data_IF_395837135553
#
_entry.id   IF_395837135553
#
_cell.length_a   1.000
_cell.length_b   1.000
_cell.length_c   1.000
_cell.angle_alpha   90.00
_cell.angle_beta   90.00
_cell.angle_gamma   90.00
#
_symmetry.space_group_name_H-M   'P 1'
#
loop_
_entity.id
_entity.type
_entity.pdbx_description
1 polymer ?
#
# COMPACT_ATOMS: atom_id res chain seq x y z
N UNK A 1 22.82 -9.47 11.04
CA UNK A 1 21.83 -8.98 9.86
C UNK A 1 20.38 -9.88 9.84
N UNK A 2 19.57 -9.23 10.46
CA UNK A 2 17.89 -9.93 10.61
C UNK A 2 16.80 -9.14 8.71
N UNK A 3 16.16 -10.10 8.92
CA UNK A 3 15.75 -9.92 7.61
C UNK A 3 13.95 -9.84 8.00
N UNK A 4 12.92 -9.38 7.53
CA UNK A 4 11.35 -9.02 7.32
C UNK A 4 10.93 -10.08 6.38
N UNK A 5 10.71 -10.70 5.61
CA UNK A 5 9.86 -10.78 4.35
C UNK A 5 8.60 -11.34 4.51
N UNK A 6 8.00 -10.72 3.45
CA UNK A 6 6.44 -10.57 3.27
C UNK A 6 6.42 -12.35 2.02
N UNK A 7 5.42 -13.26 3.01
CA UNK A 7 5.16 -14.41 2.19
C UNK A 7 4.51 -14.68 1.52
N UNK A 8 3.35 -13.52 1.34
CA UNK A 8 2.46 -13.61 0.41
C UNK A 8 2.97 -12.56 -1.38
N UNK A 9 3.98 -12.29 -1.25
CA UNK A 9 5.19 -11.94 -2.36
C UNK A 9 4.86 -13.41 -3.21
N UNK A 10 5.26 -13.25 -4.89
CA UNK A 10 5.96 -13.88 -6.00
C UNK A 10 7.43 -14.71 -5.72
N UNK A 11 7.48 -15.78 -5.74
CA UNK A 11 8.74 -16.36 -5.10
C UNK A 11 9.50 -16.55 -3.85
N UNK A 12 8.43 -16.10 -3.13
CA UNK A 12 8.41 -16.03 -1.69
C UNK A 12 9.14 -17.19 -1.15
N UNK A 13 9.40 -18.92 -1.60
CA UNK A 13 10.13 -19.90 -1.22
C UNK A 13 11.26 -19.83 -1.73
N UNK A 14 12.02 -18.62 -2.73
CA UNK A 14 12.87 -18.93 -3.35
C UNK A 14 13.78 -17.82 -2.17
N UNK A 15 12.96 -16.79 -1.71
CA UNK A 15 14.08 -16.16 -0.96
C UNK A 15 14.31 -16.74 0.60
N UNK A 16 12.74 -17.39 0.93
CA UNK A 16 13.08 -17.98 2.13
C UNK A 16 13.99 -19.32 1.96
N UNK A 17 14.31 -19.79 1.02
CA UNK A 17 15.59 -20.80 1.19
C UNK A 17 16.39 -20.39 1.49
N UNK A 18 17.17 -18.74 1.12
CA UNK A 18 17.97 -17.88 0.59
C UNK A 18 18.31 -17.39 2.05
N UNK A 19 17.25 -17.07 2.87
CA UNK A 19 17.71 -16.66 4.11
C UNK A 19 16.89 -18.01 5.34
N UNK A 20 17.34 -18.95 5.41
CA UNK A 20 16.42 -19.72 6.22
C UNK A 20 17.63 -20.20 7.22
N UNK A 21 19.20 -19.74 7.05
CA UNK A 21 20.52 -19.71 7.92
C UNK A 21 20.47 -18.22 8.91
N UNK A 22 19.90 -17.28 8.36
CA UNK A 22 19.65 -16.06 9.02
C UNK A 22 18.72 -15.59 9.86
N UNK A 23 18.76 -14.52 11.16
CA UNK A 23 17.92 -13.87 11.66
C UNK A 23 16.73 -13.82 10.78
N UNK A 24 15.67 -14.25 10.99
CA UNK A 24 13.99 -13.60 9.89
C UNK A 24 13.37 -13.68 10.42
N UNK A 25 12.19 -12.97 9.98
CA UNK A 25 10.37 -13.16 10.01
C UNK A 25 9.89 -12.92 8.89
N UNK A 26 8.83 -13.69 8.85
CA UNK A 26 7.76 -13.89 7.98
C UNK A 26 6.71 -13.35 8.32
N UNK A 27 5.82 -12.76 7.45
CA UNK A 27 4.68 -11.72 7.71
C UNK A 27 3.80 -11.92 6.30
N UNK A 28 2.05 -12.32 6.33
CA UNK A 28 1.78 -12.45 5.59
C UNK A 28 0.53 -13.55 5.53
N UNK A 29 -0.73 -13.72 4.43
CA UNK A 29 -1.72 -14.55 4.97
C UNK A 29 -1.31 -15.96 5.04
N UNK A 30 -0.04 -16.67 5.21
CA UNK A 30 0.82 -18.12 5.24
C UNK A 30 2.09 -18.41 6.55
N UNK A 31 1.93 -16.67 7.59
CA UNK A 31 3.09 -16.90 8.39
C UNK A 31 2.23 -17.09 9.52
N UNK A 32 2.97 -16.97 10.71
CA UNK A 32 2.47 -16.74 11.93
C UNK A 32 2.06 -15.27 12.33
N UNK A 33 2.97 -14.15 11.20
CA UNK A 33 2.72 -12.59 12.26
C UNK A 33 1.42 -12.34 10.80
N UNK A 34 0.32 -11.78 11.21
CA UNK A 34 -0.34 -11.70 10.18
C UNK A 34 -1.52 -10.37 11.01
N UNK A 35 -2.15 -10.22 9.71
CA UNK A 35 -3.62 -8.52 9.81
C UNK A 35 -4.31 -9.75 9.68
N UNK A 36 -5.32 -8.96 11.12
CA UNK A 36 -6.47 -9.70 11.05
C UNK A 36 -7.32 -8.43 11.30
N UNK A 37 -8.67 -8.65 11.54
CA UNK A 37 -9.84 -7.57 11.47
C UNK A 37 -9.67 -6.71 11.52
N UNK A 38 -8.99 -6.25 10.05
CA UNK A 38 -8.85 -4.95 9.11
C UNK A 38 -10.06 -3.90 8.81
N UNK A 39 -10.17 -2.98 9.93
CA UNK A 39 -10.53 -2.11 9.85
C UNK A 39 -9.99 -0.63 9.46
N UNK A 40 -10.75 0.47 8.80
CA UNK A 40 -9.66 1.65 8.30
C UNK A 40 -8.74 2.22 9.27
N UNK A 41 -9.37 2.20 10.14
CA UNK A 41 -7.99 2.99 11.57
C UNK A 41 -7.80 2.22 12.52
N UNK A 42 -7.99 1.00 12.53
CA UNK A 42 -7.74 -0.32 13.47
C UNK A 42 -7.62 -1.47 12.99
N UNK A 43 -6.81 -2.41 13.45
CA UNK A 43 -6.55 -3.58 13.16
C UNK A 43 -5.97 -4.88 14.43
N UNK A 44 -5.55 -5.70 14.30
CA UNK A 44 -5.13 -7.01 15.10
C UNK A 44 -4.08 -7.85 14.68
N UNK A 45 -3.13 -7.71 15.36
CA UNK A 45 -1.61 -8.85 14.71
C UNK A 45 -1.60 -9.77 15.21
N UNK A 46 -1.64 -11.38 14.74
CA UNK A 46 -0.79 -12.42 15.47
C UNK A 46 0.32 -12.36 15.47
N UNK A 47 1.20 -13.23 15.73
CA UNK A 47 2.56 -14.19 16.41
C UNK A 47 3.13 -12.61 16.89
N UNK A 48 4.21 -12.66 16.99
CA UNK A 48 5.49 -11.69 17.63
C UNK A 48 4.86 -10.51 18.01
N UNK A 49 3.96 -9.63 17.29
CA UNK A 49 3.52 -8.49 17.58
C UNK A 49 2.55 -8.42 18.18
N UNK A 50 1.46 -9.66 18.23
CA UNK A 50 0.37 -9.82 18.78
C UNK A 50 -0.57 -8.45 19.87
N UNK A 51 -1.64 -8.71 19.19
CA UNK A 51 -2.60 -7.20 20.07
C UNK A 51 -3.07 -6.53 18.93
N UNK A 52 -3.96 -5.67 19.22
CA UNK A 52 -4.74 -4.30 18.66
C UNK A 52 -3.81 -3.44 18.25
N UNK A 53 -3.82 -2.38 17.10
CA UNK A 53 -3.61 -1.48 16.87
C UNK A 53 -4.17 -0.84 16.78
N UNK A 54 -4.10 0.74 16.60
CA UNK A 54 -4.67 2.09 15.82
C UNK A 54 -3.65 2.60 14.88
N UNK A 55 -4.00 3.40 13.66
CA UNK A 55 -3.77 3.36 12.77
C UNK A 55 -4.00 4.95 11.82
N UNK A 56 -3.08 5.72 11.16
CA UNK A 56 -3.71 6.78 10.72
C UNK A 56 -3.51 6.93 9.09
N UNK A 57 -3.03 5.11 8.42
CA UNK A 57 -3.02 5.15 7.58
C UNK A 57 -4.08 4.00 6.96
N UNK A 58 -4.86 4.38 5.86
CA UNK A 58 -6.64 3.60 5.47
C UNK A 58 -5.59 2.27 4.65
N UNK A 59 -6.27 1.09 4.65
CA UNK A 59 -6.14 0.17 3.60
C UNK A 59 -4.84 -1.04 4.19
N UNK A 60 -5.77 -2.65 3.88
CA UNK A 60 -5.09 -3.32 4.80
C UNK A 60 -3.58 -3.52 4.56
N UNK A 61 -3.28 -3.25 3.35
CA UNK A 61 -1.48 -3.13 2.63
C UNK A 61 -0.81 -2.38 3.82
N UNK A 62 -1.10 -0.42 4.10
CA UNK A 62 -0.69 -0.03 5.13
C UNK A 62 -0.24 -0.51 6.46
N UNK A 63 -1.30 -1.50 7.07
CA UNK A 63 -1.46 -2.61 8.41
C UNK A 63 -0.66 -3.67 8.24
N UNK A 64 -0.41 -3.83 6.92
CA UNK A 64 1.02 -5.19 6.60
C UNK A 64 2.09 -4.39 6.63
N UNK A 65 2.63 -3.19 5.75
CA UNK A 65 3.57 -2.67 6.22
C UNK A 65 3.89 -2.01 7.43
N UNK A 66 3.10 -1.53 8.14
CA UNK A 66 2.96 -1.28 9.50
C UNK A 66 3.33 -2.16 10.34
N UNK A 67 3.17 -4.03 10.09
CA UNK A 67 3.52 -5.22 10.69
C UNK A 67 4.65 -5.25 10.84
N UNK A 68 5.02 -5.35 8.94
CA UNK A 68 6.14 -5.49 8.50
C UNK A 68 7.72 -4.31 9.40
N UNK A 69 7.32 -2.77 9.38
CA UNK A 69 8.17 -2.13 10.54
C UNK A 69 8.17 -2.54 12.10
N UNK A 70 7.60 -2.68 12.21
CA UNK A 70 6.99 -3.23 13.91
C UNK A 70 7.54 -4.49 13.72
N UNK A 71 7.38 -5.07 13.18
CA UNK A 71 8.85 -6.82 13.31
C UNK A 71 10.12 -6.09 13.29
N UNK A 72 10.74 -5.35 12.45
CA UNK A 72 12.21 -5.27 11.96
C UNK A 72 12.61 -4.19 13.60
N UNK A 73 11.32 -3.39 13.85
CA UNK A 73 11.35 -2.64 15.04
C UNK A 73 11.93 -3.57 15.89
N UNK A 74 11.29 -4.71 16.12
CA UNK A 74 11.29 -5.40 17.30
C UNK A 74 12.33 -6.41 17.62
N UNK A 75 13.10 -6.37 16.65
CA UNK A 75 14.53 -7.06 16.13
C UNK A 75 15.72 -5.68 16.40
N UNK A 76 15.25 -4.57 16.88
CA UNK A 76 15.73 -3.51 17.22
C UNK A 76 16.37 -3.43 18.39
N UNK A 77 15.29 -4.13 19.23
CA UNK A 77 14.61 -3.97 20.45
C UNK A 77 13.85 -2.63 21.24
N UNK A 78 13.22 -2.44 20.35
CA UNK A 78 12.23 -2.03 20.53
C UNK A 78 10.75 -2.70 21.29
N UNK A 79 10.39 -1.59 22.16
CA UNK A 79 9.47 -2.60 23.09
C UNK A 79 7.82 -2.98 22.36
N UNK A 80 6.88 -3.95 22.65
CA UNK A 80 5.48 -4.14 22.12
C UNK A 80 5.16 -2.36 21.89
N UNK A 81 5.00 -1.94 23.28
CA UNK A 81 4.41 -0.87 23.55
C UNK A 81 4.93 0.49 22.59
N UNK A 82 5.90 0.47 22.43
CA UNK A 82 7.01 1.52 21.52
C UNK A 82 6.23 1.72 20.41
N UNK A 83 6.34 0.09 19.81
CA UNK A 83 5.72 0.11 17.95
C UNK A 83 4.41 0.05 18.08
N UNK A 84 3.53 -0.29 18.99
CA UNK A 84 1.81 0.27 18.98
C UNK A 84 1.89 2.13 19.11
N UNK A 85 2.33 2.73 20.11
CA UNK A 85 2.57 3.89 19.92
C UNK A 85 2.82 4.93 18.69
N UNK A 86 4.36 3.86 18.17
CA UNK A 86 5.00 4.07 16.95
C UNK A 86 3.51 4.30 15.28
N UNK A 87 3.27 3.06 15.45
CA UNK A 87 2.07 2.68 14.71
C UNK A 87 1.22 3.89 14.59
N UNK A 88 0.38 3.91 15.48
CA UNK A 88 -0.99 4.70 15.85
C UNK A 88 -0.31 6.73 15.51
N UNK A 89 0.47 7.12 15.69
CA UNK A 89 1.06 8.19 15.56
C UNK A 89 1.51 8.42 13.96
N UNK A 90 1.90 7.32 13.32
CA UNK A 90 2.41 7.55 12.08
C UNK A 90 1.72 7.59 10.97
N UNK A 91 2.21 9.02 10.15
CA UNK A 91 1.77 9.33 8.85
C UNK A 91 2.36 9.72 7.67
N UNK A 92 2.25 9.33 6.70
CA UNK A 92 3.23 9.56 5.65
C UNK A 92 2.56 10.04 4.49
N UNK A 93 3.09 11.63 4.43
CA UNK A 93 2.47 12.24 3.08
C UNK A 93 2.06 11.73 1.79
N UNK A 94 1.37 11.68 1.07
CA UNK A 94 0.80 10.79 0.02
C UNK A 94 0.57 9.18 0.09
N UNK A 95 0.25 8.72 1.26
CA UNK A 95 0.05 7.62 1.02
C UNK A 95 -0.89 7.44 2.07
N UNK A 96 -2.32 7.23 1.12
CA UNK A 96 -3.96 7.10 1.48
C UNK A 96 -4.29 8.02 2.26
N UNK A 97 -3.43 9.01 2.33
CA UNK A 97 -4.01 10.84 2.61
C UNK A 97 -5.33 10.82 2.13
N UNK A 98 -6.45 11.01 3.15
CA UNK A 98 -7.77 11.55 2.92
C UNK A 98 -8.12 13.03 3.54
N UNK A 99 -8.68 13.93 2.56
CA UNK A 99 -9.23 14.86 2.60
C UNK A 99 -10.61 14.69 2.29
N UNK A 100 -11.42 15.67 3.39
CA UNK A 100 -12.97 15.70 3.06
C UNK A 100 -12.85 16.84 3.00
N UNK A 101 -13.92 17.34 1.87
CA UNK A 101 -14.36 18.75 1.13
C UNK A 101 -15.39 19.43 2.11
N UNK A 102 -15.96 20.20 2.05
CA UNK A 102 -17.12 20.74 2.87
C UNK A 102 -18.22 20.23 2.11
N UNK A 103 -18.64 19.34 0.65
CA UNK A 103 -19.81 18.96 0.41
C UNK A 103 -19.74 17.31 0.83
N UNK A 104 -18.76 16.88 1.61
CA UNK A 104 -18.84 15.62 1.83
C UNK A 104 -17.71 14.48 0.95
N UNK A 105 -17.54 15.11 -0.21
CA UNK A 105 -16.57 14.68 -1.16
C UNK A 105 -15.18 14.19 -0.56
N UNK A 106 -14.52 13.44 -0.44
CA UNK A 106 -13.22 12.78 -0.18
C UNK A 106 -12.30 12.74 -1.51
N UNK A 107 -11.11 13.21 -0.94
CA UNK A 107 -9.96 13.44 -1.80
C UNK A 107 -8.79 12.14 -1.17
N UNK A 108 -8.92 11.30 -2.10
CA UNK A 108 -7.78 10.17 -1.88
C UNK A 108 -6.19 10.27 -2.27
N UNK A 109 -4.94 10.74 -1.80
CA UNK A 109 -3.46 11.41 -2.19
C UNK A 109 -2.93 9.71 -1.78
N UNK A 110 -2.55 9.12 -2.83
CA UNK A 110 -1.63 8.18 -2.91
C UNK A 110 -0.43 8.13 -4.02
N UNK A 111 0.44 7.22 -3.28
CA UNK A 111 1.58 6.99 -4.40
C UNK A 111 1.69 5.79 -5.09
N UNK A 112 0.80 5.77 -5.35
CA UNK A 112 0.25 4.20 -6.55
C UNK A 112 0.73 4.39 -8.00
N UNK A 113 1.65 3.65 -8.25
CA UNK A 113 2.63 4.21 -9.22
C UNK A 113 2.74 2.86 -10.32
N UNK A 114 1.58 1.88 -10.27
CA UNK A 114 1.64 0.10 -11.26
C UNK A 114 0.45 -0.25 -10.92
N UNK A 115 -0.09 -0.97 -11.66
CA UNK A 115 -1.06 -1.72 -11.53
C UNK A 115 -1.66 -2.11 -10.60
N UNK A 116 -0.72 -3.22 -9.73
CA UNK A 116 -1.03 -3.76 -8.45
C UNK A 116 -1.49 -2.70 -7.28
N UNK A 117 -0.37 -1.38 -7.17
CA UNK A 117 -0.44 -0.59 -6.19
C UNK A 117 -2.19 0.57 -6.75
N UNK A 118 -2.62 0.49 -7.99
CA UNK A 118 -3.38 1.14 -8.32
C UNK A 118 -4.81 0.47 -8.06
N UNK A 119 -4.51 -0.84 -8.28
CA UNK A 119 -5.40 -2.22 -7.71
C UNK A 119 -6.52 -1.79 -6.29
N UNK A 120 -5.13 -2.49 -5.87
CA UNK A 120 -4.83 -1.70 -4.28
C UNK A 120 -5.79 -0.24 -3.50
N UNK A 121 -5.52 0.47 -4.30
CA UNK A 121 -5.90 2.18 -4.17
C UNK A 121 -7.34 2.06 -4.61
N UNK A 122 -7.76 1.64 -5.53
CA UNK A 122 -8.88 1.84 -6.02
C UNK A 122 -9.83 0.72 -4.67
N UNK A 123 -9.49 -0.78 -4.63
CA UNK A 123 -10.38 -1.49 -3.21
C UNK A 123 -10.54 -0.70 -2.57
N UNK A 124 -10.20 0.13 -2.04
CA UNK A 124 -9.79 1.08 -0.89
C UNK A 124 -11.08 2.29 -1.13
N UNK A 125 -10.75 3.03 -2.19
CA UNK A 125 -11.21 3.89 -2.06
C UNK A 125 -12.77 3.88 -2.74
N UNK A 126 -13.54 2.52 -3.46
CA UNK A 126 -14.67 2.27 -3.55
C UNK A 126 -15.41 1.89 -2.17
N UNK A 127 -14.75 1.16 -0.93
CA UNK A 127 -15.16 0.83 0.21
C UNK A 127 -15.50 2.26 0.91
N UNK A 128 -14.94 3.26 0.66
CA UNK A 128 -15.60 4.77 1.30
C UNK A 128 -16.69 5.32 -0.18
N UNK A 129 -16.38 4.90 -0.95
CA UNK A 129 -17.78 5.18 -2.51
C UNK A 129 -18.99 5.91 -1.85
N UNK A 130 -19.46 6.92 -2.51
CA UNK A 130 -20.85 7.68 -1.69
C UNK A 130 -21.48 7.91 -3.51
N UNK A 131 -20.65 8.16 -4.12
CA UNK A 131 -20.80 8.85 -5.60
C UNK A 131 -19.87 8.28 -7.02
N UNK A 132 -19.61 9.15 -7.55
CA UNK A 132 -18.69 9.12 -8.57
C UNK A 132 -17.55 8.90 -8.19
N UNK A 133 -16.40 8.16 -9.03
CA UNK A 133 -14.86 8.20 -9.06
C UNK A 133 -14.41 8.87 -9.87
N UNK A 134 -13.30 10.28 -9.64
CA UNK A 134 -12.98 10.64 -10.28
C UNK A 134 -11.49 10.18 -9.93
N UNK A 135 -10.69 9.65 -10.84
CA UNK A 135 -9.23 9.58 -11.10
C UNK A 135 -8.44 10.37 -11.48
N UNK A 136 -7.39 10.83 -10.89
CA UNK A 136 -6.22 11.53 -11.58
C UNK A 136 -5.18 11.24 -11.55
N UNK A 137 -4.29 10.43 -12.60
CA UNK A 137 -3.11 9.25 -13.10
C UNK A 137 -2.40 10.05 -14.04
N UNK A 138 -0.92 9.94 -13.73
CA UNK A 138 0.18 9.86 -13.85
C UNK A 138 1.07 9.00 -14.80
N UNK A 139 2.28 9.04 -15.40
CA UNK A 139 3.10 8.20 -15.23
C UNK A 139 4.53 8.97 -16.10
N UNK A 140 5.59 8.69 -15.68
CA UNK A 140 6.70 9.11 -15.36
C UNK A 140 7.63 8.61 -16.99
N UNK A 141 8.02 9.62 -17.79
CA UNK A 141 8.33 9.47 -19.05
C UNK A 141 10.13 8.66 -19.05
N UNK A 142 10.16 8.07 -19.66
CA UNK A 142 11.48 7.45 -20.27
C UNK A 142 11.43 5.92 -19.48
N UNK A 143 10.55 6.14 -18.79
CA UNK A 143 10.59 4.87 -17.47
C UNK A 143 9.49 4.35 -16.80
N UNK A 144 9.22 3.07 -17.28
CA UNK A 144 8.11 2.42 -16.87
C UNK A 144 7.05 2.15 -17.55
N UNK A 145 7.29 2.04 -18.96
CA UNK A 145 6.46 1.79 -19.77
C UNK A 145 5.38 1.03 -20.08
N UNK A 146 6.30 -0.38 -19.20
CA UNK A 146 4.91 -1.58 -19.17
C UNK A 146 3.72 -1.00 -17.92
N UNK A 147 4.19 -0.08 -17.01
CA UNK A 147 3.12 0.20 -15.89
C UNK A 147 1.56 1.06 -17.25
N UNK A 148 2.23 1.79 -18.15
CA UNK A 148 1.22 2.32 -18.41
C UNK A 148 -0.03 1.33 -19.38
N UNK A 149 0.29 0.34 -19.51
CA UNK A 149 -0.54 -0.63 -19.95
C UNK A 149 -1.09 -1.44 -18.80
N UNK A 150 -0.71 -1.46 -17.84
CA UNK A 150 -0.93 -2.04 -16.64
C UNK A 150 -2.23 -0.99 -16.11
N UNK A 151 -2.28 0.05 -15.96
CA UNK A 151 -3.02 1.03 -16.12
C UNK A 151 -4.25 0.94 -16.71
N UNK A 152 -4.23 0.87 -18.09
CA UNK A 152 -5.17 0.69 -18.94
C UNK A 152 -6.07 -0.72 -18.92
N UNK A 153 -4.94 -1.80 -18.93
CA UNK A 153 -6.09 -2.95 -18.47
C UNK A 153 -6.63 -2.42 -17.67
N UNK A 154 -6.02 -2.37 -16.30
CA UNK A 154 -6.77 -2.31 -14.63
C UNK A 154 -8.26 -1.27 -15.20
N UNK A 155 -8.15 -0.62 -15.84
CA UNK A 155 -9.50 0.68 -15.89
C UNK A 155 -10.30 0.18 -16.99
N UNK A 156 -10.07 -0.31 -17.99
CA UNK A 156 -10.88 -1.55 -18.63
C UNK A 156 -12.04 -2.05 -18.25
N UNK A 157 -11.79 -2.56 -16.79
CA UNK A 157 -12.65 -3.55 -16.24
C UNK A 157 -13.66 -2.24 -15.39
N UNK A 158 -13.22 -1.23 -15.02
CA UNK A 158 -13.60 -0.04 -14.29
C UNK A 158 -14.08 1.18 -14.74
N UNK A 159 -15.10 0.88 -16.39
CA UNK A 159 -15.86 2.26 -17.33
C UNK A 159 -16.19 3.14 -16.32
N UNK A 160 -16.94 2.91 -14.86
CA UNK A 160 -17.39 3.63 -14.09
C UNK A 160 -17.21 4.80 -14.00
N UNK A 161 -15.24 4.83 -13.47
CA UNK A 161 -14.66 5.77 -13.10
C UNK A 161 -14.11 6.66 -14.43
N UNK A 162 -14.22 7.94 -14.01
CA UNK A 162 -13.93 9.31 -14.47
C UNK A 162 -12.58 9.02 -14.18
N UNK A 163 -11.60 8.52 -15.24
CA UNK A 163 -10.05 9.12 -15.78
C UNK A 163 -9.47 10.44 -16.49
N UNK A 164 -8.56 10.88 -15.93
CA UNK A 164 -8.23 11.90 -16.40
C UNK A 164 -6.52 11.89 -16.11
N UNK A 165 -5.70 11.38 -17.27
CA UNK A 165 -4.69 11.20 -18.05
C UNK A 165 -3.31 12.37 -17.94
N UNK A 166 -2.62 12.27 -16.85
CA UNK A 166 -1.46 13.42 -17.20
C UNK A 166 -0.27 12.85 -17.00
N UNK A 167 1.03 13.46 -17.48
CA UNK A 167 2.05 13.10 -17.14
C UNK A 167 2.49 13.63 -15.51
N UNK A 168 3.23 13.11 -14.82
CA UNK A 168 3.68 12.94 -13.66
C UNK A 168 5.29 13.89 -14.17
N UNK A 169 6.49 12.96 -14.47
CA UNK A 169 7.85 13.83 -14.58
C UNK A 169 7.80 13.40 -15.99
N UNK A 170 7.83 14.13 -17.23
CA UNK A 170 7.51 13.61 -18.93
C UNK A 170 9.66 13.52 -19.12
N UNK A 171 10.15 13.82 -18.43
CA UNK A 171 11.71 14.02 -18.68
C UNK A 171 11.79 14.21 -20.08
N UNK A 172 12.27 13.41 -21.10
CA UNK A 172 12.38 13.87 -22.17
C UNK A 172 11.51 13.44 -23.39
N UNK A 173 10.32 13.16 -22.64
CA UNK A 173 9.29 12.30 -23.52
C UNK A 173 7.82 13.52 -23.67
N UNK A 174 7.57 13.43 -24.71
CA UNK A 174 5.92 14.25 -25.04
C UNK A 174 5.14 14.04 -23.92
N UNK A 175 4.23 15.23 -22.94
CA UNK A 175 3.52 14.36 -21.72
C UNK A 175 2.11 14.01 -22.71
N UNK A 176 1.94 14.43 -24.05
CA UNK A 176 0.38 13.39 -24.37
C UNK A 176 1.09 12.19 -25.29
N UNK A 177 2.32 11.83 -25.84
CA UNK A 177 2.31 10.46 -25.85
C UNK A 177 2.36 9.85 -24.54
N UNK A 178 3.11 10.22 -23.49
CA UNK A 178 2.65 9.44 -22.25
C UNK A 178 1.45 9.07 -21.80
N UNK A 179 0.30 10.09 -22.26
CA UNK A 179 -1.54 10.03 -22.17
C UNK A 179 -1.95 9.08 -22.75
N UNK A 180 -1.37 8.58 -24.12
CA UNK A 180 -1.70 7.70 -25.34
C UNK A 180 -1.52 6.36 -24.91
#
# INVERSE_FOLDING_TARGET
RAVVINSDMNHFEILAEQVAEQDHDFYGSQSGNQVQNSKAFSFSVTGKLAGDYETQLIGRFNQENALAAGLACLRLGASLEDIQKGIAKTRVPGRMEVLTQNNGAKVFIDYAHNGDSLKKLLSVVETHQTGTISLVLGSTGNKGESRRKDFGLLLEDHPEIQVFLTADDPNYEDPLAIAE
#
